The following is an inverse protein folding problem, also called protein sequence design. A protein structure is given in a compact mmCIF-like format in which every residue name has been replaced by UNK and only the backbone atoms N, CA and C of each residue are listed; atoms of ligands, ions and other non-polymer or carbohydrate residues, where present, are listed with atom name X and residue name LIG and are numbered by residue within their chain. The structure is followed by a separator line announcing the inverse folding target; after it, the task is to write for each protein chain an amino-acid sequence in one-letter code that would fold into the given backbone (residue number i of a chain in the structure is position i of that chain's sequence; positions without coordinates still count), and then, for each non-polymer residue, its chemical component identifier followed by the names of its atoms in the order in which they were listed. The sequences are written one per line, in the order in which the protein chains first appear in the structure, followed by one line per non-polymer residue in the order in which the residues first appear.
data_IF_561748366686
#
_entry.id   IF_561748366686
#
_cell.length_a   1.000
_cell.length_b   1.000
_cell.length_c   1.000
_cell.angle_alpha   90.00
_cell.angle_beta   90.00
_cell.angle_gamma   90.00
#
_symmetry.space_group_name_H-M   'P 1'
#
loop_
_entity.id
_entity.type
_entity.pdbx_description
1 polymer ?
#
# COMPACT_ATOMS: atom_id res chain seq x y z
N UNK A 1 0.55 9.56 18.65
CA UNK A 1 -0.87 9.12 17.60
C UNK A 1 -0.09 9.44 16.49
N UNK A 2 0.70 7.99 16.26
CA UNK A 2 1.38 8.36 14.74
C UNK A 2 1.12 6.51 14.33
N UNK A 3 -0.18 7.03 13.02
CA UNK A 3 -0.67 5.89 12.74
C UNK A 3 -0.56 5.63 11.18
N UNK A 4 -0.48 6.72 10.66
CA UNK A 4 -0.45 7.24 9.13
C UNK A 4 0.63 7.26 8.34
N UNK A 5 1.31 8.13 9.17
CA UNK A 5 3.28 8.24 9.24
C UNK A 5 3.93 7.32 9.18
N UNK A 6 3.80 6.30 10.26
CA UNK A 6 4.33 5.11 10.37
C UNK A 6 3.86 3.73 9.64
N UNK A 7 3.00 4.11 9.12
CA UNK A 7 2.10 3.37 8.09
C UNK A 7 2.64 3.46 6.70
N UNK A 8 2.74 4.75 6.11
CA UNK A 8 3.66 4.90 5.31
C UNK A 8 5.10 4.65 4.81
N UNK A 9 6.09 4.91 6.43
CA UNK A 9 7.75 4.57 6.24
C UNK A 9 7.61 3.16 6.03
N UNK A 10 6.22 2.30 6.34
CA UNK A 10 6.45 0.85 6.34
C UNK A 10 6.38 0.35 4.86
N UNK A 11 5.53 1.00 4.20
CA UNK A 11 5.06 0.90 2.73
C UNK A 11 5.90 1.32 2.07
N UNK A 12 6.64 2.20 2.17
CA UNK A 12 7.87 2.88 1.34
C UNK A 12 9.34 1.48 1.37
N UNK A 13 9.18 0.99 2.74
CA UNK A 13 10.31 -0.06 2.74
C UNK A 13 10.10 -1.36 1.65
N UNK A 14 8.65 -1.58 1.55
CA UNK A 14 8.40 -2.96 0.62
C UNK A 14 8.86 -3.02 -0.69
N UNK A 15 9.32 -4.14 -0.76
CA UNK A 15 9.75 -4.30 -2.79
C UNK A 15 8.27 -3.90 -3.24
N UNK A 16 8.70 -3.44 -4.21
CA UNK A 16 7.44 -3.73 -5.41
C UNK A 16 6.60 -5.02 -5.58
N UNK A 17 7.30 -6.22 -5.41
CA UNK A 17 6.35 -7.47 -5.37
C UNK A 17 5.70 -7.83 -4.19
N UNK A 18 6.17 -7.48 -2.55
CA UNK A 18 5.16 -7.52 -1.73
C UNK A 18 3.82 -6.31 -1.69
N UNK A 19 4.41 -5.06 -2.72
CA UNK A 19 3.21 -4.38 -2.68
C UNK A 19 2.27 -4.78 -3.45
N UNK A 20 2.32 -5.60 -4.87
CA UNK A 20 1.77 -6.04 -5.74
C UNK A 20 0.56 -7.47 -4.57
N UNK A 21 2.09 -7.93 -4.84
CA UNK A 21 1.51 -9.18 -3.02
C UNK A 21 0.14 -8.78 -2.34
N UNK A 22 0.47 -7.86 -1.92
CA UNK A 22 -0.75 -7.23 -0.81
C UNK A 22 -1.97 -6.62 -1.29
N UNK A 23 -1.56 -6.25 -2.83
CA UNK A 23 -3.05 -5.68 -3.44
C UNK A 23 -3.51 -6.97 -4.24
N UNK A 24 -2.61 -7.77 -4.23
CA UNK A 24 -4.25 -9.02 -4.80
C UNK A 24 -4.77 -9.67 -3.80
N UNK A 25 -4.51 -9.30 -2.38
CA UNK A 25 -5.10 -10.04 -1.27
C UNK A 25 -6.45 -9.01 -0.49
N UNK A 26 -6.41 -7.75 -1.67
CA UNK A 26 -7.49 -6.65 -1.18
C UNK A 26 -8.95 -7.00 -1.43
N UNK A 27 -10.00 -7.71 -0.61
CA UNK A 27 -11.30 -8.17 -0.69
C UNK A 27 -12.02 -7.08 -0.95
N UNK A 28 -12.33 -6.16 -0.91
CA UNK A 28 -12.80 -5.14 -0.78
C UNK A 28 -12.19 -3.66 -1.84
N UNK A 29 -12.06 -3.09 -2.86
CA UNK A 29 -11.42 -2.25 -3.14
C UNK A 29 -12.15 -0.57 -3.09
N UNK A 30 -13.32 -0.92 -2.72
CA UNK A 30 -14.09 0.22 -2.51
C UNK A 30 -13.59 0.78 -1.12
N UNK A 31 -13.62 0.05 -0.53
CA UNK A 31 -13.38 0.43 0.99
C UNK A 31 -12.21 -0.15 1.69
N UNK A 32 -11.01 0.71 0.98
CA UNK A 32 -9.76 0.39 1.57
C UNK A 32 -9.26 1.03 2.78
N UNK A 33 -8.77 -0.16 3.82
CA UNK A 33 -7.97 0.20 4.97
C UNK A 33 -6.74 1.40 4.57
N UNK A 34 -6.41 1.86 5.82
CA UNK A 34 -5.29 2.54 5.80
C UNK A 34 -3.80 2.12 5.22
N UNK A 35 -3.47 0.94 5.67
CA UNK A 35 -2.32 0.34 5.28
C UNK A 35 -2.86 -0.18 3.81
N UNK A 36 -3.78 -0.57 2.93
CA UNK A 36 -4.09 -0.60 1.87
C UNK A 36 -4.14 0.44 0.97
N UNK A 37 -5.24 1.81 1.08
CA UNK A 37 -4.49 3.07 0.98
C UNK A 37 -3.07 3.35 0.47
N UNK A 38 -2.09 3.15 1.72
CA UNK A 38 -0.82 3.88 1.48
C UNK A 38 0.00 2.45 0.42
N UNK A 39 -0.42 1.69 0.54
CA UNK A 39 0.04 0.39 -0.54
C UNK A 39 0.16 1.10 -2.41
N UNK A 40 -1.23 1.10 -2.37
CA UNK A 40 -1.96 2.10 -3.63
C UNK A 40 -0.92 3.37 -3.88
N UNK A 41 -0.59 4.18 -3.22
CA UNK A 41 -0.47 5.53 -2.95
C UNK A 41 1.15 5.32 -3.32
N UNK A 42 1.95 4.29 -2.98
CA UNK A 42 3.40 3.87 -3.03
C UNK A 42 3.82 3.27 -4.38
N UNK A 43 2.85 2.42 -4.60
CA UNK A 43 2.55 1.95 -6.08
C UNK A 43 2.54 2.30 -7.27
N UNK A 44 1.46 3.67 -7.32
CA UNK A 44 1.40 5.08 -7.87
C UNK A 44 2.38 6.20 -8.04
N UNK A 45 2.79 6.27 -6.70
CA UNK A 45 4.40 6.75 -6.88
C UNK A 45 5.54 6.15 -7.39
N UNK A 46 5.74 4.79 -7.27
CA UNK A 46 6.97 4.08 -7.92
C UNK A 46 6.51 3.62 -9.50
N UNK A 47 4.94 3.72 -9.87
CA UNK A 47 4.53 3.45 -11.54
C UNK A 47 4.97 2.09 -11.72
N UNK A 48 4.50 1.23 -10.39
CA UNK A 48 3.99 -0.55 -10.64
C UNK A 48 2.53 -0.58 -11.07
N UNK A 49 3.03 -1.37 -12.40
CA UNK A 49 1.34 -2.29 -12.50
C UNK A 49 0.47 -2.61 -11.42
N UNK A 50 -0.40 -2.82 -11.88
CA UNK A 50 -1.31 -3.46 -10.59
C UNK A 50 -2.90 -3.20 -11.08
#
# INVERSE_FOLDING_TARGET
MDNAADTAAAVAAMTDAELVGLWDQVQDPENLTPLEQAVIDEMERREVDF
#
